data_IF_251110068157
#
_entry.id   IF_251110068157
#
_cell.length_a   1.000
_cell.length_b   1.000
_cell.length_c   1.000
_cell.angle_alpha   90.00
_cell.angle_beta   90.00
_cell.angle_gamma   90.00
#
_symmetry.space_group_name_H-M   'P 1'
#
loop_
_entity.id
_entity.type
_entity.pdbx_description
1 polymer ?
#
# COMPACT_ATOMS: atom_id res chain seq x y z
N UNK A 1 -1.61 12.09 -94.57
CA UNK A 1 -0.84 12.24 -93.98
C UNK A 1 -0.20 13.60 -93.39
N UNK A 2 -0.47 13.74 -92.32
CA UNK A 2 0.77 13.88 -90.81
C UNK A 2 1.33 12.49 -90.33
N UNK A 3 2.81 13.16 -89.90
CA UNK A 3 3.66 12.06 -89.00
C UNK A 3 3.26 12.04 -87.70
N UNK A 4 3.49 11.31 -87.21
CA UNK A 4 3.25 11.03 -85.24
C UNK A 4 4.67 11.35 -84.89
N UNK A 5 4.60 11.53 -83.54
CA UNK A 5 5.64 12.14 -82.80
C UNK A 5 5.24 11.16 -81.73
N UNK A 6 6.24 10.49 -81.19
CA UNK A 6 7.10 9.45 -80.53
C UNK A 6 7.46 10.02 -78.95
N UNK A 7 6.64 10.09 -78.29
CA UNK A 7 7.09 10.30 -76.57
C UNK A 7 7.56 9.45 -75.37
N UNK A 8 9.03 9.59 -75.62
CA UNK A 8 9.86 8.88 -74.69
C UNK A 8 9.43 8.19 -73.39
N UNK A 9 9.50 6.75 -73.17
CA UNK A 9 8.90 6.00 -71.60
C UNK A 9 9.79 6.61 -70.81
N UNK A 10 10.32 7.18 -69.71
CA UNK A 10 11.07 6.92 -68.45
C UNK A 10 10.51 5.61 -67.91
N UNK A 11 12.30 4.92 -67.16
CA UNK A 11 12.29 3.88 -66.72
C UNK A 11 12.83 4.62 -65.49
N UNK A 12 12.06 4.37 -63.92
CA UNK A 12 12.43 4.48 -63.24
C UNK A 12 12.65 3.34 -62.30
N UNK A 13 13.78 3.08 -61.37
CA UNK A 13 14.95 2.16 -61.17
C UNK A 13 14.75 1.61 -59.91
N UNK A 14 15.01 0.00 -59.63
CA UNK A 14 14.91 -0.10 -58.61
C UNK A 14 16.15 0.31 -57.81
N UNK A 15 16.69 0.19 -56.66
CA UNK A 15 17.86 0.13 -55.97
C UNK A 15 17.78 -0.80 -55.33
N UNK A 16 17.98 -1.69 -54.21
CA UNK A 16 17.88 -2.34 -52.86
C UNK A 16 19.41 -1.74 -51.74
N UNK A 17 18.91 -1.66 -50.59
CA UNK A 17 19.83 -1.23 -49.67
C UNK A 17 19.09 -1.28 -48.21
N UNK A 18 19.07 -2.70 -47.51
CA UNK A 18 19.13 -3.08 -45.92
C UNK A 18 19.65 -1.84 -45.39
N UNK A 19 18.99 -1.71 -44.49
CA UNK A 19 19.49 -1.28 -43.13
C UNK A 19 18.47 -1.13 -41.60
N UNK A 20 18.35 -2.44 -41.28
CA UNK A 20 18.27 -2.70 -39.87
C UNK A 20 17.20 -1.56 -39.02
N UNK A 21 15.92 -2.08 -39.18
CA UNK A 21 15.30 -1.41 -38.08
C UNK A 21 15.43 -2.46 -36.88
N UNK A 22 15.92 -2.45 -35.81
CA UNK A 22 15.99 -2.72 -34.71
C UNK A 22 15.01 -2.16 -33.59
N UNK A 23 13.47 -2.80 -34.35
CA UNK A 23 12.37 -2.65 -33.36
C UNK A 23 12.52 -2.66 -32.07
N UNK A 24 12.54 -1.48 -31.30
CA UNK A 24 12.24 -1.37 -29.92
C UNK A 24 11.21 -2.00 -30.08
N UNK A 25 11.13 -3.26 -29.01
CA UNK A 25 10.12 -4.18 -28.85
C UNK A 25 9.82 -3.32 -27.75
N UNK A 26 9.20 -2.05 -27.91
CA UNK A 26 8.53 -1.27 -26.29
C UNK A 26 7.02 -1.65 -26.55
N UNK A 27 7.80 -3.33 -25.35
CA UNK A 27 6.45 -4.23 -24.83
C UNK A 27 5.46 -3.54 -23.93
N UNK A 28 5.14 -2.24 -24.32
CA UNK A 28 4.43 -1.44 -23.17
C UNK A 28 2.78 -1.65 -23.69
N UNK A 29 2.54 -3.15 -23.86
CA UNK A 29 0.98 -2.96 -24.59
C UNK A 29 -1.06 -2.92 -23.66
N UNK A 30 -0.32 -2.12 -22.55
CA UNK A 30 -1.32 -0.99 -22.20
C UNK A 30 -0.59 -0.14 -22.71
N UNK A 31 -1.62 1.22 -23.57
CA UNK A 31 -0.97 2.61 -23.57
C UNK A 31 -0.89 2.59 -22.53
N UNK A 32 -0.69 3.09 -21.32
CA UNK A 32 -0.68 4.04 -20.16
C UNK A 32 -1.15 5.52 -20.96
N UNK A 33 -1.53 5.75 -21.70
CA UNK A 33 -1.95 7.00 -22.55
C UNK A 33 -2.96 6.80 -23.57
N UNK A 34 -4.32 5.29 -23.35
CA UNK A 34 -5.29 5.40 -23.39
C UNK A 34 -6.13 5.18 -22.37
N UNK A 35 -7.87 6.41 -22.27
CA UNK A 35 -8.27 6.76 -21.17
C UNK A 35 -8.87 5.80 -20.54
N UNK A 36 -8.34 5.12 -19.41
CA UNK A 36 -8.94 4.30 -18.73
C UNK A 36 -10.55 4.21 -18.83
N UNK A 37 -11.17 3.11 -19.44
CA UNK A 37 -12.47 3.06 -19.85
C UNK A 37 -13.62 3.22 -18.22
N UNK A 38 -13.12 3.11 -17.34
CA UNK A 38 -13.94 2.53 -15.87
C UNK A 38 -14.31 1.32 -15.48
N UNK A 39 -13.71 0.41 -16.70
CA UNK A 39 -15.01 -1.18 -16.73
C UNK A 39 -14.12 -2.36 -15.58
N UNK A 40 -12.95 -1.72 -15.37
CA UNK A 40 -12.09 -2.82 -15.03
C UNK A 40 -11.45 -2.07 -13.75
N UNK A 41 -10.13 -2.88 -13.18
CA UNK A 41 -9.17 -2.23 -11.88
C UNK A 41 -8.30 -1.63 -13.19
N UNK A 42 -7.93 -0.43 -12.95
CA UNK A 42 -6.42 -0.07 -13.16
C UNK A 42 -5.31 -0.33 -13.48
N UNK A 43 -5.14 -0.72 -14.40
CA UNK A 43 -3.47 -1.51 -15.06
C UNK A 43 -2.33 -0.95 -14.66
N UNK A 44 -1.53 -1.62 -13.98
CA UNK A 44 -0.30 -1.41 -13.56
C UNK A 44 0.87 -1.78 -13.85
N UNK A 45 1.39 -1.12 -14.40
CA UNK A 45 2.79 -1.33 -15.71
C UNK A 45 3.94 -1.95 -14.95
N UNK A 46 4.69 -2.76 -15.81
CA UNK A 46 5.46 -3.58 -15.76
C UNK A 46 6.85 -3.36 -14.76
N UNK A 47 7.18 -1.93 -15.04
CA UNK A 47 7.92 -1.32 -14.40
C UNK A 47 7.93 -0.63 -13.20
N UNK A 48 6.23 -0.33 -12.65
CA UNK A 48 5.73 0.08 -11.73
C UNK A 48 5.77 -0.58 -10.40
N UNK A 49 4.77 -1.84 -11.20
CA UNK A 49 4.70 -3.23 -10.15
C UNK A 49 6.24 -3.68 -9.87
N UNK A 50 7.18 -3.76 -10.40
CA UNK A 50 8.73 -4.42 -10.22
C UNK A 50 9.30 -3.18 -8.94
N UNK A 51 9.64 -1.95 -9.21
CA UNK A 51 9.70 -0.86 -8.33
C UNK A 51 8.80 -0.72 -7.42
N UNK A 52 7.66 -1.19 -7.26
CA UNK A 52 6.53 -1.06 -6.15
C UNK A 52 7.01 -2.39 -4.93
N UNK A 53 6.89 -3.33 -5.60
CA UNK A 53 8.04 -4.67 -5.09
C UNK A 53 9.01 -4.59 -4.16
N UNK A 54 9.63 -4.32 -5.19
CA UNK A 54 10.70 -4.15 -4.34
C UNK A 54 10.74 -2.61 -3.52
N UNK A 55 10.03 -1.71 -3.03
CA UNK A 55 9.92 -1.10 -2.29
C UNK A 55 9.03 -2.09 -0.77
N UNK A 56 8.09 -2.53 -1.10
CA UNK A 56 7.34 -3.38 -0.46
C UNK A 56 8.15 -4.70 0.74
N UNK A 57 9.16 -5.07 -0.03
CA UNK A 57 10.27 -6.02 0.65
C UNK A 57 11.17 -5.31 1.57
N UNK A 58 11.40 -4.10 0.83
CA UNK A 58 12.20 -3.44 1.77
C UNK A 58 12.00 -2.70 2.79
N UNK A 59 10.09 -2.48 2.82
CA UNK A 59 9.90 -2.01 4.21
C UNK A 59 9.48 -2.40 4.82
N UNK A 60 8.87 -4.00 4.47
CA UNK A 60 9.34 -5.68 5.26
C UNK A 60 10.30 -5.57 5.90
N UNK A 61 11.44 -5.68 4.94
CA UNK A 61 12.48 -5.96 6.07
C UNK A 61 12.85 -4.56 7.04
N UNK A 62 12.66 -3.50 6.74
CA UNK A 62 12.76 -2.48 7.87
C UNK A 62 11.60 -2.92 8.87
N UNK A 63 10.30 -2.99 9.24
CA UNK A 63 9.36 -3.51 10.06
C UNK A 63 10.13 -4.83 10.95
N UNK A 64 10.23 -5.73 10.37
CA UNK A 64 11.21 -6.55 10.62
C UNK A 64 12.41 -6.73 11.54
N UNK A 65 13.05 -5.39 11.43
CA UNK A 65 14.49 -5.47 11.99
C UNK A 65 14.44 -4.12 12.60
N UNK A 66 13.41 -3.22 12.49
CA UNK A 66 12.76 -1.72 13.68
C UNK A 66 12.31 -1.91 13.93
N UNK A 67 12.33 -1.72 15.55
CA UNK A 67 10.69 -1.22 16.17
C UNK A 67 10.66 -0.08 15.88
N UNK A 68 9.44 0.17 15.66
CA UNK A 68 8.70 1.21 15.57
C UNK A 68 8.74 2.41 16.24
N UNK A 69 8.77 2.26 17.29
CA UNK A 69 8.79 3.38 18.08
C UNK A 69 10.40 3.68 18.68
N UNK A 70 11.09 2.39 18.90
CA UNK A 70 12.21 2.72 19.97
C UNK A 70 13.59 2.88 18.54
N UNK A 71 12.94 1.89 17.34
CA UNK A 71 14.18 1.59 16.48
C UNK A 71 15.17 3.00 15.93
N UNK A 72 16.04 3.14 15.15
CA UNK A 72 16.34 4.02 14.57
C UNK A 72 16.40 4.16 13.48
N UNK A 73 15.46 3.71 12.23
CA UNK A 73 15.11 3.64 11.61
C UNK A 73 14.07 5.20 11.06
N UNK A 74 14.79 5.91 10.31
CA UNK A 74 13.88 7.20 10.03
C UNK A 74 12.74 6.83 9.49
N UNK A 75 12.63 5.75 8.40
CA UNK A 75 11.40 5.88 7.56
C UNK A 75 10.28 5.01 8.45
N UNK A 76 10.15 4.31 9.08
CA UNK A 76 9.61 3.38 10.33
C UNK A 76 8.84 4.67 11.48
N UNK A 77 10.45 5.50 11.91
CA UNK A 77 9.66 6.72 12.98
C UNK A 77 8.78 7.36 12.29
N UNK A 78 8.97 7.86 10.63
CA UNK A 78 8.30 8.53 10.25
C UNK A 78 6.35 8.36 10.01
N UNK A 79 6.67 6.81 9.73
CA UNK A 79 5.28 6.38 9.68
C UNK A 79 4.45 6.02 11.01
N UNK A 80 5.40 5.68 11.82
CA UNK A 80 5.02 5.99 13.74
C UNK A 80 4.38 6.90 13.56
N UNK A 81 4.82 8.11 13.31
CA UNK A 81 4.41 9.51 14.10
C UNK A 81 3.12 9.91 13.23
N UNK A 82 3.09 9.49 11.73
CA UNK A 82 1.70 9.98 10.93
C UNK A 82 0.17 8.95 11.77
N UNK A 83 0.79 7.61 12.00
CA UNK A 83 -0.43 6.73 12.66
C UNK A 83 -0.41 7.51 13.84
N UNK A 84 0.17 7.96 14.62
CA UNK A 84 0.20 8.22 16.20
C UNK A 84 -0.49 9.92 16.00
N UNK A 85 -1.04 10.68 15.33
CA UNK A 85 -1.33 11.61 14.54
C UNK A 85 -2.56 11.06 15.06
N UNK A 86 -2.93 10.57 13.90
CA UNK A 86 -4.58 9.94 14.03
C UNK A 86 -4.93 9.38 15.14
N UNK A 87 -4.11 8.34 15.79
CA UNK A 87 -4.09 8.07 17.10
C UNK A 87 -4.60 8.85 17.99
N UNK A 88 -4.06 10.14 18.39
CA UNK A 88 -4.32 11.32 19.23
C UNK A 88 -5.42 11.72 19.04
N UNK A 89 -5.82 12.21 17.59
CA UNK A 89 -7.05 12.40 17.43
C UNK A 89 -8.20 11.70 17.36
N UNK A 90 -7.65 10.32 16.92
CA UNK A 90 -9.13 9.57 17.53
C UNK A 90 -9.41 9.89 19.10
N UNK A 91 -8.75 9.80 20.17
CA UNK A 91 -9.55 10.04 21.33
C UNK A 91 -10.51 11.16 21.89
N UNK A 92 -10.24 12.49 21.05
CA UNK A 92 -11.10 13.43 21.41
C UNK A 92 -12.59 13.49 20.31
N UNK A 93 -12.39 12.74 19.36
CA UNK A 93 -13.11 11.99 18.04
C UNK A 93 -14.13 11.37 18.61
N UNK A 94 -13.99 9.96 19.36
CA UNK A 94 -14.89 8.85 19.94
C UNK A 94 -14.85 9.07 21.32
N UNK A 95 -14.19 10.32 21.99
CA UNK A 95 -14.63 10.32 23.68
C UNK A 95 -16.21 10.66 24.23
N UNK A 96 -16.59 11.32 22.82
CA UNK A 96 -18.30 11.64 22.81
C UNK A 96 -19.38 10.13 22.66
N UNK A 97 -18.83 8.91 22.53
CA UNK A 97 -19.79 7.75 22.84
C UNK A 97 -19.08 6.96 23.93
N UNK A 98 -18.60 7.58 25.00
CA UNK A 98 -18.15 6.93 26.37
C UNK A 98 -16.87 6.97 26.47
N UNK A 99 -16.08 6.16 27.92
CA UNK A 99 -14.55 6.18 28.01
C UNK A 99 -13.86 5.18 27.71
N UNK A 100 -14.95 3.75 27.59
CA UNK A 100 -14.39 2.77 26.47
C UNK A 100 -14.43 2.71 25.15
N UNK A 101 -14.94 3.71 24.72
CA UNK A 101 -14.69 4.00 23.19
C UNK A 101 -14.15 5.17 22.96
N UNK A 102 -13.99 6.36 23.72
CA UNK A 102 -12.63 7.25 23.89
C UNK A 102 -11.43 6.48 23.91
N UNK A 103 -10.69 5.83 24.78
CA UNK A 103 -9.95 5.44 25.28
C UNK A 103 -9.31 4.27 23.63
N UNK A 104 -10.44 3.27 23.23
CA UNK A 104 -10.81 2.29 21.85
C UNK A 104 -10.08 3.71 20.61
N UNK A 105 -10.92 4.74 21.01
CA UNK A 105 -10.83 5.59 19.85
C UNK A 105 -9.18 5.94 19.09
N UNK A 106 -8.10 5.87 19.92
CA UNK A 106 -6.87 6.15 19.06
C UNK A 106 -6.44 4.99 18.54
N UNK A 107 -7.10 3.46 18.40
CA UNK A 107 -6.70 2.62 17.72
C UNK A 107 -7.57 2.83 16.37
N UNK A 108 -9.19 3.47 16.57
CA UNK A 108 -9.88 3.56 15.49
C UNK A 108 -9.66 4.99 14.69
N UNK A 109 -8.57 5.85 15.07
CA UNK A 109 -8.63 6.68 14.56
C UNK A 109 -7.50 6.45 13.43
N UNK A 110 -6.37 5.80 13.77
CA UNK A 110 -5.04 5.32 13.18
C UNK A 110 -5.35 4.03 12.15
N UNK A 111 -6.73 3.22 12.45
CA UNK A 111 -7.17 2.39 11.58
C UNK A 111 -8.32 3.13 10.28
N UNK A 112 -8.93 4.16 10.69
CA UNK A 112 -9.84 4.56 10.17
C UNK A 112 -9.46 5.18 8.76
N UNK A 113 -8.32 6.29 8.93
CA UNK A 113 -7.54 6.66 7.60
C UNK A 113 -6.86 6.04 6.63
N UNK A 114 -6.46 4.95 6.80
CA UNK A 114 -5.96 4.26 6.32
C UNK A 114 -6.73 3.45 5.39
N UNK A 115 -8.43 2.97 6.20
CA UNK A 115 -9.63 2.26 5.77
C UNK A 115 -10.42 3.38 4.66
N UNK A 116 -10.35 4.36 4.84
CA UNK A 116 -10.68 5.05 3.83
C UNK A 116 -9.65 6.00 3.05
N UNK A 117 -8.38 5.57 2.96
CA UNK A 117 -7.98 5.39 1.85
C UNK A 117 -8.06 4.35 0.71
N UNK A 118 -7.83 2.78 1.21
CA UNK A 118 -7.83 1.89 1.12
C UNK A 118 -9.55 1.80 0.54
N UNK A 119 -10.43 2.31 0.84
CA UNK A 119 -12.35 2.45 0.50
C UNK A 119 -11.88 3.23 -0.68
N UNK A 120 -11.42 4.79 -0.69
CA UNK A 120 -11.71 5.26 -1.73
C UNK A 120 -10.74 4.79 -2.87
N UNK A 121 -9.46 4.17 -2.65
CA UNK A 121 -9.46 3.94 -4.06
C UNK A 121 -9.76 2.60 -4.30
N UNK A 122 -10.40 1.81 -3.71
CA UNK A 122 -11.61 0.47 -4.24
C UNK A 122 -11.81 1.46 -4.81
N UNK A 123 -12.66 2.20 -4.54
CA UNK A 123 -13.79 3.16 -5.70
C UNK A 123 -13.42 3.65 -6.32
N UNK A 124 -12.34 3.70 -7.04
CA UNK A 124 -12.02 4.52 -7.97
C UNK A 124 -11.08 3.36 -9.04
N UNK A 125 -10.96 2.19 -8.43
CA UNK A 125 -10.37 0.85 -9.05
C UNK A 125 -9.23 1.12 -9.30
N UNK A 126 -8.16 1.48 -8.34
CA UNK A 126 -6.59 1.97 -8.32
C UNK A 126 -6.15 0.70 -7.69
N UNK A 127 -5.64 -0.33 -9.22
CA UNK A 127 -5.36 -1.24 -8.07
C UNK A 127 -3.82 -1.08 -6.93
N UNK A 128 -3.01 -0.14 -7.49
CA UNK A 128 -2.16 -0.25 -6.86
C UNK A 128 -2.46 0.97 -5.46
N UNK A 129 -3.35 2.09 -5.34
CA UNK A 129 -3.73 2.57 -4.53
C UNK A 129 -4.41 1.47 -3.85
N UNK A 130 -5.27 0.83 -4.33
CA UNK A 130 -5.75 -0.38 -2.52
C UNK A 130 -4.77 -0.78 -2.57
N UNK A 131 -4.28 -0.99 -2.78
CA UNK A 131 -2.63 -1.90 -2.05
C UNK A 131 -1.79 -1.61 -1.11
N UNK A 132 -1.18 -0.20 -1.99
CA UNK A 132 -0.87 0.73 -0.95
C UNK A 132 -1.55 1.02 0.41
N UNK A 133 -3.09 1.39 -0.01
CA UNK A 133 -3.77 1.52 1.16
C UNK A 133 -3.76 -0.14 2.25
N UNK A 134 -4.08 -1.04 2.28
CA UNK A 134 -4.35 -2.21 2.42
C UNK A 134 -2.62 -2.50 3.24
N UNK A 135 -1.59 -2.33 3.12
CA UNK A 135 -0.37 -2.10 2.95
C UNK A 135 -0.49 -1.29 4.81
N UNK A 136 -0.41 0.41 4.54
CA UNK A 136 -1.17 0.98 5.82
C UNK A 136 -1.88 0.44 6.55
N UNK A 137 -3.01 -0.04 6.32
CA UNK A 137 -4.00 -0.34 7.24
C UNK A 137 -3.64 -1.18 7.99
N UNK A 138 -2.66 -2.56 7.14
CA UNK A 138 -2.40 -3.64 8.10
C UNK A 138 -0.56 -3.33 8.97
N UNK A 139 -0.45 -2.78 8.14
CA UNK A 139 1.13 -1.91 9.17
C UNK A 139 0.47 -1.38 10.51
N UNK A 140 -0.23 -0.87 10.71
CA UNK A 140 -0.91 0.02 11.99
C UNK A 140 -1.21 -1.44 12.82
N UNK A 141 -1.28 -2.42 12.49
CA UNK A 141 -1.66 -3.79 13.61
C UNK A 141 -0.49 -4.21 14.14
N UNK A 142 0.87 -3.93 13.44
CA UNK A 142 2.66 -4.30 14.04
C UNK A 142 2.82 -2.98 15.48
N UNK A 143 2.35 -1.91 15.30
CA UNK A 143 2.28 -0.94 15.80
C UNK A 143 1.08 -0.70 17.00
N UNK A 144 0.06 -1.13 16.94
CA UNK A 144 -1.04 -1.44 18.10
C UNK A 144 -0.32 -3.02 18.95
N UNK A 145 -0.12 -3.62 17.84
CA UNK A 145 0.75 -5.16 19.12
C UNK A 145 1.95 -4.58 19.58
N UNK A 146 2.56 -3.59 19.66
CA UNK A 146 3.69 -2.86 20.57
C UNK A 146 3.08 -2.21 21.87
N UNK A 147 2.19 -1.81 21.67
CA UNK A 147 1.56 -1.25 22.66
C UNK A 147 0.88 -2.01 23.57
N UNK A 148 -0.34 -3.31 22.87
CA UNK A 148 -0.18 -4.35 23.73
C UNK A 148 0.45 -5.39 24.31
N UNK A 149 1.77 -5.21 23.90
CA UNK A 149 2.55 -6.03 24.43
C UNK A 149 3.30 -5.65 25.87
N UNK A 150 3.35 -4.37 25.78
CA UNK A 150 3.40 -3.19 26.69
C UNK A 150 2.74 -3.08 28.00
N UNK A 151 1.63 -3.72 27.84
CA UNK A 151 0.65 -3.37 28.79
C UNK A 151 0.95 -3.80 30.26
N UNK A 152 1.52 -4.32 30.43
CA UNK A 152 2.01 -4.90 31.70
C UNK A 152 3.59 -4.12 32.31
N UNK A 153 4.29 -4.19 31.20
CA UNK A 153 5.70 -3.79 31.46
C UNK A 153 5.37 -2.46 31.44
N UNK A 154 4.86 -1.89 30.74
CA UNK A 154 4.92 -0.01 30.67
C UNK A 154 6.21 0.34 30.36
N UNK A 155 6.88 0.22 29.93
CA UNK A 155 8.18 0.31 29.08
C UNK A 155 8.21 1.75 28.27
N UNK A 156 7.17 1.71 27.42
CA UNK A 156 7.07 3.02 26.45
C UNK A 156 6.22 3.96 27.15
N UNK A 157 7.62 4.67 26.39
CA UNK A 157 7.32 6.56 26.77
C UNK A 157 5.98 7.30 25.77
N UNK A 158 5.26 7.42 26.53
CA UNK A 158 3.63 7.85 26.00
C UNK A 158 3.85 9.33 25.52
N UNK A 159 3.25 10.03 24.26
CA UNK A 159 3.37 11.34 24.15
C UNK A 159 2.56 12.73 25.22
N UNK A 160 3.60 13.04 25.73
CA UNK A 160 3.22 14.18 26.37
C UNK A 160 3.61 14.00 27.88
N UNK A 161 4.28 12.49 28.53
CA UNK A 161 4.42 12.22 29.72
C UNK A 161 3.50 11.71 30.56
N UNK A 162 2.49 11.76 30.28
CA UNK A 162 1.52 11.35 30.51
C UNK A 162 1.42 10.11 31.76
N UNK A 163 0.54 10.10 32.56
CA UNK A 163 0.80 8.82 33.70
C UNK A 163 0.06 7.91 33.36
N UNK A 164 -0.38 6.93 34.68
CA UNK A 164 -0.95 5.39 34.19
C UNK A 164 -2.22 5.40 33.24
N UNK A 165 -2.95 6.19 33.16
CA UNK A 165 -4.36 6.62 32.56
C UNK A 165 -4.26 6.90 31.11
N UNK A 166 -3.16 7.02 30.20
CA UNK A 166 -2.72 7.43 28.98
C UNK A 166 -2.25 6.29 28.40
N UNK A 167 -2.26 5.13 29.06
CA UNK A 167 -2.01 3.42 28.76
C UNK A 167 -2.64 2.60 27.89
N UNK A 168 -3.55 3.40 26.55
CA UNK A 168 -4.68 2.66 26.07
C UNK A 168 -5.34 1.17 26.50
N UNK A 169 -3.97 0.56 26.25
CA UNK A 169 -4.40 -0.94 26.17
C UNK A 169 -4.19 -1.68 27.35
N UNK A 170 -3.30 -1.10 28.49
CA UNK A 170 -3.67 -1.48 29.91
C UNK A 170 -4.98 -1.39 30.23
N UNK A 171 -5.56 0.41 30.00
CA UNK A 171 -6.83 0.38 30.52
C UNK A 171 -7.67 -0.66 30.12
N UNK A 172 -7.81 -0.83 28.73
CA UNK A 172 -8.66 -1.74 27.71
C UNK A 172 -8.59 -3.11 28.62
N UNK A 173 -7.80 -3.47 28.60
CA UNK A 173 -7.25 -4.77 29.23
C UNK A 173 -7.58 -5.46 30.72
N UNK A 174 -7.31 -4.53 31.68
CA UNK A 174 -7.75 -4.52 32.88
C UNK A 174 -9.16 -4.62 33.04
N UNK A 175 -10.05 -3.42 32.30
CA UNK A 175 -11.92 -3.18 32.11
C UNK A 175 -12.34 -4.66 31.55
N UNK A 176 -11.70 -5.38 30.47
CA UNK A 176 -11.80 -6.48 29.72
C UNK A 176 -11.38 -7.64 31.26
N UNK A 177 -10.70 -7.47 32.02
CA UNK A 177 -10.08 -8.54 32.59
C UNK A 177 -9.53 -9.77 31.96
N UNK A 178 -8.49 -9.14 30.46
CA UNK A 178 -8.03 -9.87 30.27
C UNK A 178 -6.13 -9.16 29.77
N UNK A 179 -6.23 -9.20 30.62
CA UNK A 179 -4.54 -8.49 30.97
C UNK A 179 -3.34 -9.44 30.97
N UNK A 180 -3.33 -10.52 31.59
CA UNK A 180 -2.80 -11.71 31.55
C UNK A 180 -3.00 -11.99 29.68
N UNK A 181 -3.31 -11.93 28.96
CA UNK A 181 -3.11 -12.24 27.95
C UNK A 181 -2.41 -11.25 26.93
N UNK A 182 -2.37 -10.30 27.61
CA UNK A 182 -1.74 -8.87 26.59
C UNK A 182 -0.77 -9.44 25.79
N UNK A 183 0.46 -9.75 26.13
CA UNK A 183 1.53 -10.48 24.93
C UNK A 183 0.77 -11.71 23.72
N UNK A 184 -0.15 -12.33 24.41
CA UNK A 184 -0.61 -13.61 23.33
C UNK A 184 -1.35 -12.45 22.14
N UNK A 185 -2.70 -11.67 22.63
CA UNK A 185 -3.35 -11.00 21.73
C UNK A 185 -2.76 -10.03 20.95
N UNK A 186 -1.49 -9.47 21.45
CA UNK A 186 -0.32 -8.61 20.62
C UNK A 186 0.10 -9.90 19.36
N UNK A 187 0.70 -10.85 19.89
CA UNK A 187 1.17 -11.86 18.94
C UNK A 187 0.00 -12.13 18.03
N UNK A 188 -1.04 -12.31 18.09
CA UNK A 188 -2.32 -11.87 17.27
C UNK A 188 -2.40 -11.49 16.22
N UNK A 189 -2.51 -9.98 16.59
CA UNK A 189 -2.74 -9.02 16.04
C UNK A 189 -1.46 -8.99 15.39
N UNK A 190 -0.24 -8.75 15.90
CA UNK A 190 0.93 -8.85 14.76
C UNK A 190 0.71 -9.50 13.66
N UNK A 191 0.79 -11.11 13.97
CA UNK A 191 0.46 -11.94 13.14
C UNK A 191 -0.64 -12.04 11.58
N UNK A 192 -1.82 -11.22 12.32
CA UNK A 192 -2.74 -10.98 11.32
C UNK A 192 -2.11 -9.54 10.57
N UNK A 193 -1.33 -8.72 11.34
CA UNK A 193 -0.78 -7.39 10.56
C UNK A 193 0.03 -7.90 9.01
N UNK A 194 1.10 -8.96 9.44
CA UNK A 194 2.06 -9.52 8.77
C UNK A 194 1.23 -10.52 7.54
N UNK A 195 -0.12 -10.97 7.51
CA UNK A 195 -0.62 -11.88 6.90
C UNK A 195 -1.23 -10.68 5.75
N UNK A 196 -2.30 -9.68 6.33
CA UNK A 196 -2.58 -8.25 5.36
C UNK A 196 -1.79 -7.98 4.99
N UNK A 197 -0.50 -7.17 5.10
CA UNK A 197 0.28 -7.04 4.14
C UNK A 197 0.67 -7.76 2.83
N UNK A 198 0.83 -9.11 3.43
CA UNK A 198 1.58 -9.89 2.30
C UNK A 198 -0.04 -10.12 1.54
N UNK A 199 -0.91 -10.48 2.11
CA UNK A 199 -2.19 -11.23 1.00
C UNK A 199 -2.03 -9.58 0.04
N UNK A 200 -1.87 -8.57 0.26
CA UNK A 200 -2.18 -6.69 -0.07
C UNK A 200 -1.24 -7.30 -1.52
N UNK A 201 -0.38 -7.86 -1.00
CA UNK A 201 0.59 -7.42 -2.42
C UNK A 201 0.80 -8.68 -3.31
N UNK A 202 0.08 -10.06 -2.88
CA UNK A 202 0.18 -10.83 -3.47
C UNK A 202 -1.43 -11.16 -4.17
N UNK A 203 -2.43 -10.01 -3.78
CA UNK A 203 -3.99 -9.58 -5.10
C UNK A 203 -3.22 -8.14 -5.94
N UNK A 204 -2.25 -7.72 -5.74
CA UNK A 204 -1.75 -6.65 -6.82
C UNK A 204 -1.43 -7.53 -7.92
N UNK A 205 -0.47 -9.05 -6.80
CA UNK A 205 0.59 -9.21 -7.98
C UNK A 205 -0.72 -10.61 -9.10
N UNK A 206 -1.50 -10.98 -8.60
CA UNK A 206 -2.82 -11.77 -9.20
C UNK A 206 -3.40 -10.79 -9.96
N UNK A 207 -3.74 -9.32 -9.63
CA UNK A 207 -4.56 -8.86 -10.49
C UNK A 207 -3.42 -7.95 -11.64
N UNK A 208 -1.94 -7.97 -11.49
CA UNK A 208 -0.82 -7.68 -12.70
C UNK A 208 -1.37 -8.70 -13.65
N UNK A 209 -1.52 -10.25 -13.29
CA UNK A 209 -1.53 -11.51 -13.74
C UNK A 209 -2.93 -11.61 -15.09
N UNK A 210 -3.89 -11.71 -14.03
CA UNK A 210 -5.07 -10.91 -15.01
C UNK A 210 -5.06 -10.29 -16.04
N UNK A 211 -4.83 -9.01 -16.01
CA UNK A 211 -4.41 -8.45 -16.95
C UNK A 211 -3.57 -8.60 -17.82
N UNK A 212 -2.16 -9.11 -17.66
CA UNK A 212 -1.89 -9.80 -18.94
C UNK A 212 -2.63 -10.87 -19.85
N UNK A 213 -3.25 -11.57 -18.94
CA UNK A 213 -3.99 -12.88 -19.51
C UNK A 213 -4.78 -12.64 -20.66
N UNK A 214 -5.50 -11.08 -20.31
CA UNK A 214 -6.03 -10.52 -21.25
C UNK A 214 -6.27 -9.63 -22.12
N UNK A 215 -4.63 -9.06 -21.67
CA UNK A 215 -3.97 -8.59 -23.35
C UNK A 215 -3.71 -9.92 -24.41
N UNK A 216 -3.37 -11.00 -23.83
CA UNK A 216 -2.96 -11.57 -24.95
C UNK A 216 -4.11 -12.55 -25.48
N UNK A 217 -5.38 -12.69 -25.10
CA UNK A 217 -6.79 -13.07 -26.16
C UNK A 217 -7.04 -12.33 -27.21
#
# INVERSE_FOLDING_TARGET
MPIPRKRFRKKQQDSPGDFLEFGERSDNRYPLNEDWDGSDWKPVSRLTYGLTTGMFFYMVYLLANHNPITGRSFVIMMLHNVNLVFHEFGHPAFSLFGDTIGILGGTLGQLGIPLVVTVAFWKKRDSLGFAVGCFWFFENFLDVAVYMADAIDLKLQLIGGLGLEAHDWRNLFLRWDCILSAKKIAAVTSALGWIGMFWAWLWLGWRCLLTRNAQLQ
#
